data_IF_599972955610
#
_entry.id   IF_599972955610
#
_cell.length_a   1.000
_cell.length_b   1.000
_cell.length_c   1.000
_cell.angle_alpha   90.00
_cell.angle_beta   90.00
_cell.angle_gamma   90.00
#
_symmetry.space_group_name_H-M   'P 1'
#
loop_
_entity.id
_entity.type
_entity.pdbx_description
1 polymer ?
#
# COMPACT_ATOMS: atom_id res chain seq x y z
N UNK A 1 3.60 -4.75 -2.16
CA UNK A 1 4.52 -4.94 -3.47
C UNK A 1 4.03 -6.55 -3.78
N UNK A 2 3.38 -6.52 -5.69
CA UNK A 2 3.00 -7.70 -6.13
C UNK A 2 3.74 -8.88 -6.23
N UNK A 3 3.54 -9.89 -6.99
CA UNK A 3 4.44 -10.79 -7.12
C UNK A 3 4.81 -10.66 -8.99
N UNK A 4 5.80 -10.86 -9.15
CA UNK A 4 6.01 -10.78 -10.70
C UNK A 4 5.23 -11.84 -11.85
N UNK A 5 4.74 -11.21 -12.53
CA UNK A 5 3.55 -11.83 -13.73
C UNK A 5 4.36 -12.95 -14.09
N UNK A 6 3.78 -14.23 -14.28
CA UNK A 6 4.22 -15.16 -14.64
C UNK A 6 4.55 -15.00 -16.43
N UNK A 7 3.70 -13.74 -17.28
CA UNK A 7 3.79 -13.38 -18.45
C UNK A 7 4.69 -12.50 -19.01
N UNK A 8 4.85 -11.36 -18.11
CA UNK A 8 5.01 -10.37 -18.84
C UNK A 8 6.64 -9.63 -17.68
N UNK A 9 6.83 -10.37 -16.49
CA UNK A 9 7.90 -10.48 -15.64
C UNK A 9 7.79 -8.95 -14.92
N UNK A 10 6.30 -8.34 -15.25
CA UNK A 10 7.03 -6.71 -14.37
C UNK A 10 5.76 -6.85 -13.24
N UNK A 11 5.86 -5.64 -12.35
CA UNK A 11 5.42 -6.05 -11.13
C UNK A 11 4.54 -4.99 -10.69
N UNK A 12 2.93 -5.13 -10.46
CA UNK A 12 2.28 -4.42 -10.13
C UNK A 12 1.92 -4.25 -8.64
N UNK A 13 1.68 -2.71 -8.40
CA UNK A 13 1.38 -2.34 -7.09
C UNK A 13 0.19 -3.71 -6.23
N UNK A 14 0.44 -4.07 -5.60
CA UNK A 14 -0.91 -4.19 -4.79
C UNK A 14 -0.79 -3.89 -3.31
N UNK A 15 -1.93 -3.84 -2.79
CA UNK A 15 -2.35 -2.83 -1.38
C UNK A 15 -2.57 -4.13 -0.41
N UNK A 16 -2.60 -5.65 -1.04
CA UNK A 16 -3.07 -6.31 -0.02
C UNK A 16 -1.86 -7.45 0.28
N UNK A 17 -0.87 -7.17 -0.17
CA UNK A 17 0.80 -7.85 0.18
C UNK A 17 0.99 -7.46 1.17
N UNK A 18 1.45 -7.69 2.11
CA UNK A 18 2.35 -7.13 3.53
C UNK A 18 2.90 -8.34 3.37
N UNK A 19 4.65 -8.46 4.02
CA UNK A 19 5.48 -9.29 4.66
C UNK A 19 5.16 -9.57 6.02
N UNK A 20 5.27 -10.97 6.72
CA UNK A 20 5.94 -11.12 8.16
C UNK A 20 6.72 -10.47 8.24
N UNK A 21 8.48 -10.70 7.80
CA UNK A 21 9.34 -9.83 7.90
C UNK A 21 10.04 -9.33 6.92
N UNK A 22 10.79 -8.41 7.67
CA UNK A 22 11.75 -6.96 6.70
C UNK A 22 12.50 -8.32 5.78
N UNK A 23 13.14 -9.40 6.34
CA UNK A 23 14.18 -10.25 5.70
C UNK A 23 13.12 -10.99 4.36
N UNK A 24 11.66 -11.61 4.98
CA UNK A 24 10.63 -11.85 3.76
C UNK A 24 10.58 -10.48 2.37
N UNK A 25 10.13 -9.54 3.08
CA UNK A 25 9.85 -8.00 1.55
C UNK A 25 11.53 -8.21 1.37
N UNK A 26 12.51 -8.00 2.11
CA UNK A 26 13.86 -7.98 0.82
C UNK A 26 14.12 -8.76 0.33
N UNK A 27 14.13 -10.18 0.25
CA UNK A 27 13.63 -11.20 -0.39
C UNK A 27 12.91 -11.26 -1.82
N UNK A 28 11.10 -10.17 -1.75
CA UNK A 28 10.64 -9.92 -2.21
C UNK A 28 10.66 -8.90 -3.53
N UNK A 29 11.36 -8.22 -2.61
CA UNK A 29 12.19 -7.64 -3.86
C UNK A 29 13.47 -7.97 -4.44
N UNK A 30 14.23 -8.64 -3.96
CA UNK A 30 15.04 -9.72 -4.90
C UNK A 30 14.84 -10.13 -6.43
N UNK A 31 13.38 -10.97 -5.48
CA UNK A 31 12.69 -11.69 -6.78
C UNK A 31 12.54 -10.40 -7.96
N UNK A 32 11.93 -9.44 -7.67
CA UNK A 32 11.35 -8.35 -8.66
C UNK A 32 12.58 -7.74 -9.47
N UNK A 33 13.76 -7.48 -8.63
CA UNK A 33 15.28 -6.76 -9.32
C UNK A 33 15.60 -8.33 -10.39
N UNK A 34 15.44 -9.13 -10.30
CA UNK A 34 15.79 -10.22 -11.29
C UNK A 34 15.09 -10.64 -12.50
N UNK A 35 13.60 -10.22 -11.85
CA UNK A 35 12.62 -10.80 -12.99
C UNK A 35 12.35 -9.28 -14.11
N UNK A 36 12.93 -8.35 -13.67
CA UNK A 36 12.85 -6.97 -14.57
C UNK A 36 14.16 -7.03 -15.47
N UNK A 37 15.31 -7.91 -15.43
CA UNK A 37 16.44 -8.21 -16.15
C UNK A 37 17.18 -5.94 -15.98
N UNK A 38 16.99 -5.38 -15.80
CA UNK A 38 17.60 -4.35 -15.53
C UNK A 38 19.11 -4.50 -14.66
N UNK A 39 19.91 -3.36 -15.55
CA UNK A 39 21.12 -3.32 -14.60
C UNK A 39 20.56 -2.23 -13.39
N UNK A 40 21.79 -2.12 -12.58
CA UNK A 40 21.44 -1.61 -11.35
C UNK A 40 21.57 -0.20 -11.49
N UNK A 41 22.43 0.46 -12.25
CA UNK A 41 22.01 1.83 -13.06
C UNK A 41 21.00 2.67 -13.64
N UNK A 42 20.40 1.51 -14.39
CA UNK A 42 19.04 2.17 -14.82
C UNK A 42 17.87 3.02 -13.72
N UNK A 43 17.60 3.71 -14.47
CA UNK A 43 16.70 4.44 -13.50
C UNK A 43 15.31 3.94 -13.51
N UNK A 44 15.24 3.21 -13.98
CA UNK A 44 13.97 2.20 -13.42
C UNK A 44 13.97 0.88 -12.92
N UNK A 45 15.56 0.80 -12.44
CA UNK A 45 15.80 -0.45 -11.35
C UNK A 45 14.61 -0.29 -10.37
N UNK A 46 14.39 -1.67 -9.69
CA UNK A 46 13.85 -1.83 -8.88
C UNK A 46 13.64 -1.37 -7.65
N UNK A 47 15.19 -1.05 -7.33
CA UNK A 47 15.37 0.03 -5.58
C UNK A 47 14.81 1.66 -6.14
N UNK A 48 14.59 2.18 -6.99
CA UNK A 48 14.35 3.51 -7.31
C UNK A 48 12.60 3.54 -7.44
N UNK A 49 12.23 1.99 -7.99
CA UNK A 49 10.63 2.36 -7.89
C UNK A 49 9.75 1.92 -6.67
N UNK A 50 10.71 1.40 -6.04
CA UNK A 50 9.62 0.22 -4.66
C UNK A 50 11.01 0.95 -3.24
N UNK A 51 9.96 0.64 -2.09
CA UNK A 51 11.03 0.85 -1.25
C UNK A 51 9.77 -0.27 -0.10
N UNK A 52 10.43 -0.45 0.97
CA UNK A 52 10.11 -1.55 2.50
C UNK A 52 10.05 -0.52 3.62
N UNK A 53 8.58 -0.38 3.75
CA UNK A 53 8.36 0.32 5.20
C UNK A 53 7.92 -0.70 6.23
N UNK A 54 8.00 -0.81 7.46
CA UNK A 54 7.55 -1.16 8.41
C UNK A 54 6.34 -1.00 8.62
N UNK A 55 4.84 -1.39 9.00
CA UNK A 55 3.89 -1.77 8.71
C UNK A 55 2.96 -0.65 9.36
N UNK A 56 3.73 -0.11 11.02
CA UNK A 56 3.31 0.98 11.72
C UNK A 56 3.69 2.27 11.21
N UNK A 57 4.77 2.17 10.60
CA UNK A 57 5.66 3.59 9.97
C UNK A 57 4.76 3.49 8.76
N UNK A 58 4.35 2.90 7.60
CA UNK A 58 3.72 2.95 6.73
C UNK A 58 2.13 3.59 6.96
N UNK A 59 1.39 3.33 8.10
CA UNK A 59 -0.34 3.49 7.65
C UNK A 59 0.28 4.90 8.80
N UNK A 60 0.93 5.19 9.75
CA UNK A 60 1.26 6.92 10.43
C UNK A 60 1.51 7.74 9.30
N UNK A 61 2.78 7.42 8.51
CA UNK A 61 3.53 8.19 7.54
C UNK A 61 3.38 8.16 6.19
N UNK A 62 3.26 7.16 5.64
CA UNK A 62 3.00 6.75 4.36
C UNK A 62 1.47 7.09 3.32
N UNK A 63 1.00 6.42 4.21
CA UNK A 63 -0.74 6.12 3.28
C UNK A 63 -1.40 7.01 3.67
N UNK A 64 -2.05 7.10 2.46
CA UNK A 64 -2.61 8.27 1.72
C UNK A 64 -4.15 8.78 2.84
N UNK A 65 -4.37 9.65 3.27
CA UNK A 65 -5.35 10.07 4.68
C UNK A 65 -6.44 11.00 4.15
N UNK A 66 -7.53 11.12 4.33
CA UNK A 66 -8.63 11.64 3.69
C UNK A 66 -8.84 12.63 4.63
N UNK A 67 -9.35 14.29 4.81
CA UNK A 67 -10.59 14.23 6.07
C UNK A 67 -11.79 14.33 5.08
N UNK A 68 -12.78 14.06 6.60
CA UNK A 68 -14.17 13.40 6.05
C UNK A 68 -14.95 14.33 7.19
N UNK A 69 -15.82 14.46 7.14
CA UNK A 69 -17.04 14.56 7.98
C UNK A 69 -18.19 13.67 8.52
N UNK A 70 -18.02 14.05 9.71
CA UNK A 70 -18.87 12.84 10.88
C UNK A 70 -20.24 12.82 9.99
N UNK A 71 -21.35 11.81 9.59
CA UNK A 71 -22.58 12.40 9.19
C UNK A 71 -23.59 12.56 10.20
N UNK A 72 -23.48 12.49 11.34
CA UNK A 72 -24.36 12.48 12.53
C UNK A 72 -23.83 13.93 13.25
N UNK A 73 -22.21 14.00 13.84
CA UNK A 73 -21.81 15.40 14.59
C UNK A 73 -21.71 16.88 13.78
N UNK A 74 -21.44 16.19 12.53
CA UNK A 74 -20.85 17.28 11.43
C UNK A 74 -19.40 17.47 12.03
N UNK A 75 -18.28 17.11 12.81
CA UNK A 75 -17.15 17.74 13.14
C UNK A 75 -16.40 16.94 11.69
N UNK A 76 -15.11 17.13 11.52
CA UNK A 76 -14.51 16.84 10.52
C UNK A 76 -13.10 15.66 11.53
N UNK A 77 -13.30 14.70 10.60
CA UNK A 77 -12.02 13.91 10.90
C UNK A 77 -11.25 13.27 9.64
N UNK A 78 -9.87 13.39 10.38
CA UNK A 78 -9.14 12.17 9.57
C UNK A 78 -9.09 10.76 9.12
N UNK A 79 -9.70 10.02 8.02
CA UNK A 79 -9.50 8.68 7.94
C UNK A 79 -8.45 8.19 6.70
N UNK A 80 -8.12 6.99 6.81
CA UNK A 80 -7.34 6.01 5.49
C UNK A 80 -8.23 6.38 4.43
N UNK A 81 -7.63 6.72 3.40
CA UNK A 81 -8.42 6.57 2.12
C UNK A 81 -9.18 5.01 1.66
N UNK A 82 -8.62 4.08 1.92
CA UNK A 82 -9.20 2.28 1.76
C UNK A 82 -9.93 2.13 3.33
N UNK A 83 -10.78 2.78 3.89
CA UNK A 83 -11.46 2.63 5.10
C UNK A 83 -12.52 2.59 4.91
N UNK A 84 -13.24 1.43 5.14
CA UNK A 84 -14.43 0.57 4.01
C UNK A 84 -15.47 1.22 4.36
N UNK A 85 -16.62 1.52 3.49
CA UNK A 85 -17.58 2.80 4.02
C UNK A 85 -18.80 2.32 5.47
N UNK A 86 -18.94 1.02 5.22
CA UNK A 86 -19.40 0.59 6.88
C UNK A 86 -18.60 0.68 8.09
N UNK A 87 -17.04 1.28 7.90
CA UNK A 87 -15.94 1.37 8.70
C UNK A 87 -15.91 2.72 8.80
N UNK A 88 -16.65 3.63 8.25
CA UNK A 88 -16.49 5.03 8.07
C UNK A 88 -17.53 6.20 8.94
N UNK A 89 -17.61 7.04 9.82
CA UNK A 89 -18.81 7.83 10.39
C UNK A 89 -19.18 9.05 9.01
N UNK A 90 -18.22 8.91 7.86
CA UNK A 90 -19.10 9.88 7.41
C UNK A 90 -20.10 9.22 6.24
N UNK A 91 -20.47 8.17 6.62
CA UNK A 91 -21.48 6.90 5.49
C UNK A 91 -22.53 6.54 6.38
N UNK A 92 -24.08 6.17 5.89
CA UNK A 92 -24.46 5.86 6.09
C UNK A 92 -24.92 4.70 6.85
N UNK A 93 -24.10 3.86 5.90
CA UNK A 93 -23.77 2.41 5.85
C UNK A 93 -23.44 2.30 7.36
N UNK A 94 -22.35 3.44 8.00
CA UNK A 94 -21.56 3.04 9.46
C UNK A 94 -22.33 2.71 10.85
N UNK A 95 -23.64 3.52 10.28
CA UNK A 95 -24.65 3.97 10.77
C UNK A 95 -26.08 3.06 11.05
N UNK A 96 -26.57 2.40 9.79
CA UNK A 96 -27.39 1.71 9.71
C UNK A 96 -27.02 -0.05 10.00
N UNK A 97 -25.88 -0.03 10.46
CA UNK A 97 -25.55 -1.07 11.38
C UNK A 97 -26.01 -1.52 12.37
#
# INVERSE_FOLDING_TARGET
>A
MGKPSKWDQTVRPDHRQYYKTMSAAKAGLTRIKKAEGLLPTDPNYADFRYAIAETEYFHKNIEASRKAKNMMSGEWFVEPINTPGYMSPARESYWSM
#
